data_IF_705315433081
#
_entry.id   IF_705315433081
#
_cell.length_a   1.000
_cell.length_b   1.000
_cell.length_c   1.000
_cell.angle_alpha   90.00
_cell.angle_beta   90.00
_cell.angle_gamma   90.00
#
_symmetry.space_group_name_H-M   'P 1'
#
loop_
_entity.id
_entity.type
_entity.pdbx_description
1 polymer ?
#
# COMPACT_ATOMS: atom_id res chain seq x y z
N UNK A 1 7.44 -28.45 -1.38
CA UNK A 1 8.15 -27.74 -1.59
C UNK A 1 8.51 -26.94 -2.57
N UNK A 2 8.27 -25.87 -3.59
CA UNK A 2 9.00 -25.56 -4.27
C UNK A 2 10.50 -24.57 -4.05
N UNK A 3 11.76 -24.29 -4.11
CA UNK A 3 12.77 -23.57 -3.84
C UNK A 3 12.30 -22.14 -4.26
N UNK A 4 12.71 -21.62 -2.90
CA UNK A 4 12.68 -20.15 -3.32
C UNK A 4 13.34 -19.58 -4.17
N UNK A 5 14.22 -19.74 -4.81
CA UNK A 5 14.75 -19.07 -6.15
C UNK A 5 13.61 -19.41 -7.30
N UNK A 6 13.31 -20.33 -7.58
CA UNK A 6 12.25 -20.88 -8.24
C UNK A 6 10.49 -20.24 -7.66
N UNK A 7 10.60 -19.86 -6.88
CA UNK A 7 9.14 -19.54 -6.25
C UNK A 7 9.14 -17.97 -6.89
N UNK A 8 10.54 -17.25 -6.40
CA UNK A 8 10.45 -15.53 -7.27
C UNK A 8 10.54 -15.54 -8.69
N UNK A 9 11.36 -16.58 -9.42
CA UNK A 9 11.41 -16.35 -11.05
C UNK A 9 10.06 -16.68 -11.17
N UNK A 10 9.34 -17.19 -10.83
CA UNK A 10 7.65 -17.57 -11.22
C UNK A 10 7.11 -16.65 -10.90
N UNK A 11 7.03 -15.86 -9.95
CA UNK A 11 6.04 -14.91 -9.75
C UNK A 11 6.44 -13.65 -9.94
N UNK A 12 7.52 -13.19 -10.53
CA UNK A 12 8.18 -12.55 -11.25
C UNK A 12 7.33 -12.30 -12.83
N UNK A 13 7.32 -13.31 -13.35
CA UNK A 13 6.92 -13.43 -14.69
C UNK A 13 5.43 -13.84 -14.65
N UNK A 14 4.91 -14.02 -13.62
CA UNK A 14 3.20 -14.25 -13.46
C UNK A 14 2.37 -13.82 -14.37
N UNK A 15 2.22 -12.31 -13.60
CA UNK A 15 1.14 -11.34 -14.51
C UNK A 15 1.56 -11.10 -15.95
N UNK A 16 2.53 -11.27 -16.54
CA UNK A 16 2.46 -11.32 -18.11
C UNK A 16 2.89 -12.07 -19.23
N UNK A 17 3.46 -13.71 -18.45
CA UNK A 17 3.91 -14.66 -18.89
C UNK A 17 2.80 -15.92 -18.87
N UNK A 18 2.17 -16.35 -17.68
CA UNK A 18 1.46 -17.37 -17.43
C UNK A 18 -0.34 -16.81 -17.12
N UNK A 19 -0.16 -15.81 -16.46
CA UNK A 19 -1.63 -15.79 -16.08
C UNK A 19 -2.61 -15.45 -17.65
N UNK A 20 -1.62 -14.65 -18.39
CA UNK A 20 -2.46 -14.43 -19.45
C UNK A 20 -2.68 -15.91 -20.79
N UNK A 21 -1.94 -16.73 -20.19
CA UNK A 21 -2.04 -17.61 -21.19
C UNK A 21 -2.75 -18.95 -20.92
N UNK A 22 -3.59 -19.29 -19.51
CA UNK A 22 -4.38 -19.99 -18.68
C UNK A 22 -5.56 -19.50 -18.85
N UNK A 23 -6.38 -21.18 -19.35
CA UNK A 23 -7.79 -20.96 -19.48
C UNK A 23 -8.54 -20.28 -18.22
N UNK A 24 -7.96 -20.74 -17.41
CA UNK A 24 -8.43 -20.06 -16.16
C UNK A 24 -7.75 -19.82 -14.94
N UNK A 25 -7.28 -18.30 -15.67
CA UNK A 25 -6.26 -17.49 -13.99
C UNK A 25 -6.39 -17.53 -12.71
N UNK A 26 -8.31 -17.39 -12.48
CA UNK A 26 -8.60 -17.61 -11.14
C UNK A 26 -8.27 -18.95 -10.55
N UNK A 27 -7.65 -19.74 -11.16
CA UNK A 27 -6.71 -20.84 -10.54
C UNK A 27 -5.60 -20.54 -9.35
N UNK A 28 -5.43 -19.75 -10.27
CA UNK A 28 -4.14 -18.90 -9.54
C UNK A 28 -3.58 -18.17 -8.02
N UNK A 29 -5.09 -17.99 -7.42
CA UNK A 29 -5.72 -17.56 -6.43
C UNK A 29 -4.99 -17.67 -4.73
N UNK A 30 -5.36 -18.77 -4.97
CA UNK A 30 -4.48 -19.87 -3.94
C UNK A 30 -3.15 -20.24 -3.53
N UNK A 31 -2.37 -19.91 -4.92
CA UNK A 31 -1.00 -19.84 -4.79
C UNK A 31 -0.37 -18.91 -4.49
N UNK A 32 -1.50 -17.66 -5.06
CA UNK A 32 -1.32 -16.03 -4.72
C UNK A 32 -1.19 -15.87 -3.50
N UNK A 33 -2.33 -16.07 -2.82
CA UNK A 33 -3.11 -15.61 -1.32
C UNK A 33 -1.54 -16.60 -0.29
N UNK A 34 -0.58 -18.01 -0.89
CA UNK A 34 -0.06 -18.13 0.34
C UNK A 34 1.29 -17.59 -0.21
N UNK A 35 1.80 -17.38 -1.43
CA UNK A 35 2.68 -16.44 -1.77
C UNK A 35 2.60 -14.90 -1.08
N UNK A 36 1.54 -14.14 -1.02
CA UNK A 36 1.26 -12.87 -0.43
C UNK A 36 1.30 -13.19 0.90
N UNK A 37 0.75 -14.63 1.94
CA UNK A 37 0.98 -14.40 3.05
C UNK A 37 2.69 -14.79 3.63
N UNK A 38 3.79 -15.46 2.69
CA UNK A 38 4.96 -15.50 2.88
C UNK A 38 5.91 -13.84 3.67
N UNK A 39 5.26 -12.77 2.99
CA UNK A 39 6.36 -11.37 3.54
C UNK A 39 7.31 -11.48 2.56
N UNK A 40 7.63 -9.75 3.10
CA UNK A 40 9.22 -9.40 2.30
C UNK A 40 9.15 -9.71 0.38
N UNK A 41 10.27 -10.18 -0.16
CA UNK A 41 10.23 -9.95 -1.72
C UNK A 41 8.98 -10.60 -2.01
N UNK A 42 8.79 -11.53 -1.79
CA UNK A 42 7.75 -12.51 -2.05
C UNK A 42 6.45 -12.03 -2.43
N UNK A 43 5.76 -11.52 -0.97
CA UNK A 43 4.45 -10.68 -1.19
C UNK A 43 4.32 -10.21 -1.99
N UNK A 44 5.23 -8.47 -1.98
CA UNK A 44 5.39 -7.85 -3.25
C UNK A 44 5.43 -8.37 -4.53
N UNK A 45 6.10 -9.50 -4.88
CA UNK A 45 5.61 -9.96 -6.35
C UNK A 45 4.12 -10.46 -6.45
N UNK A 46 4.20 -11.27 -5.75
CA UNK A 46 2.71 -12.31 -5.47
C UNK A 46 1.61 -10.45 -5.86
N UNK A 47 1.67 -9.61 -5.26
CA UNK A 47 0.61 -8.51 -5.62
C UNK A 47 0.42 -8.01 -6.91
N UNK A 48 1.94 -8.59 -7.72
CA UNK A 48 1.20 -7.98 -9.21
C UNK A 48 -0.08 -9.40 -9.75
N UNK A 49 0.33 -10.41 -9.60
CA UNK A 49 -0.66 -11.44 -10.24
C UNK A 49 -2.34 -11.47 -9.19
N UNK A 50 -1.91 -10.89 -8.01
CA UNK A 50 -3.43 -10.71 -7.22
C UNK A 50 -4.04 -9.18 -8.32
N UNK A 51 -3.01 -8.21 -8.60
CA UNK A 51 -3.77 -7.01 -9.58
C UNK A 51 -4.23 -7.58 -10.07
N UNK A 52 -3.78 -8.20 -11.39
CA UNK A 52 -4.25 -9.08 -12.07
C UNK A 52 -5.83 -9.94 -12.28
N UNK A 53 -5.86 -10.38 -11.37
CA UNK A 53 -6.81 -10.96 -10.88
C UNK A 53 -7.89 -10.53 -10.31
N UNK A 54 -8.11 -9.30 -9.41
CA UNK A 54 -8.46 -8.55 -8.86
C UNK A 54 -9.32 -7.98 -10.34
N UNK A 55 -8.49 -7.19 -10.90
CA UNK A 55 -9.12 -5.88 -11.60
C UNK A 55 -9.52 -6.86 -12.95
N UNK A 56 -8.99 -7.63 -13.43
CA UNK A 56 -9.17 -8.61 -14.95
C UNK A 56 -10.34 -9.47 -14.94
N UNK A 57 -10.23 -10.71 -13.81
CA UNK A 57 -11.18 -11.41 -13.35
C UNK A 57 -12.11 -11.36 -12.34
N UNK A 58 -12.19 -10.18 -11.97
CA UNK A 58 -13.47 -9.54 -10.72
C UNK A 58 -13.26 -10.24 -9.35
N UNK A 59 -11.72 -10.43 -9.10
CA UNK A 59 -11.18 -11.51 -8.04
C UNK A 59 -11.97 -10.74 -6.25
N UNK A 60 -13.02 -11.26 -6.05
CA UNK A 60 -13.34 -10.68 -4.77
C UNK A 60 -12.16 -11.26 -3.59
N UNK A 61 -10.89 -10.35 -3.17
CA UNK A 61 -10.34 -10.90 -2.11
C UNK A 61 -10.27 -10.20 -0.52
N UNK A 62 -10.92 -10.67 -0.11
CA UNK A 62 -11.44 -10.05 1.49
C UNK A 62 -10.13 -9.35 2.14
N UNK A 63 -10.43 -8.14 2.82
CA UNK A 63 -9.34 -7.96 3.63
C UNK A 63 -7.74 -7.61 2.96
N UNK A 64 -8.06 -7.27 1.65
CA UNK A 64 -6.82 -6.75 0.30
C UNK A 64 -5.71 -5.76 1.00
N UNK A 65 -6.77 -4.58 1.33
CA UNK A 65 -6.27 -3.35 1.69
C UNK A 65 -5.85 -3.36 3.29
N UNK A 66 -6.55 -4.56 3.84
CA UNK A 66 -5.38 -4.57 5.19
C UNK A 66 -4.07 -5.07 5.28
N UNK A 67 -3.97 -6.23 4.58
CA UNK A 67 -2.79 -6.59 4.05
C UNK A 67 -1.83 -6.13 3.19
N UNK A 68 -1.86 -4.83 1.98
CA UNK A 68 -1.62 -3.69 1.40
C UNK A 68 -1.19 -3.18 2.11
N UNK A 69 -1.48 -2.76 3.67
CA UNK A 69 -1.48 -1.63 4.57
C UNK A 69 -0.21 -2.36 5.31
N UNK A 70 -0.35 -3.55 5.89
CA UNK A 70 0.04 -4.14 6.53
C UNK A 70 1.87 -4.19 5.93
N UNK A 71 2.04 -4.24 4.44
CA UNK A 71 3.18 -4.25 4.00
C UNK A 71 3.70 -3.44 3.54
N UNK A 72 3.46 -1.52 4.60
CA UNK A 72 4.29 -0.75 4.10
C UNK A 72 5.10 -0.74 5.63
N UNK A 73 5.70 -1.49 6.09
CA UNK A 73 6.87 -1.23 6.72
C UNK A 73 7.98 -0.31 6.70
N UNK A 74 8.67 0.08 7.40
CA UNK A 74 10.35 0.46 7.01
C UNK A 74 11.29 -0.71 6.56
N UNK A 75 11.06 -1.53 6.42
CA UNK A 75 12.01 -2.32 5.51
C UNK A 75 11.33 -2.36 4.08
N UNK A 76 10.35 -1.52 3.61
CA UNK A 76 10.45 -1.87 2.43
C UNK A 76 10.74 -1.11 1.20
N UNK A 77 12.01 -0.23 1.84
CA UNK A 77 12.61 0.93 1.70
C UNK A 77 13.67 0.23 0.77
N UNK A 78 14.59 -0.84 1.72
CA UNK A 78 15.34 -1.96 1.48
C UNK A 78 14.82 -3.00 0.37
N UNK A 79 14.00 -3.42 0.41
CA UNK A 79 13.51 -4.32 -1.05
C UNK A 79 13.79 -4.23 -2.60
N UNK A 80 13.97 -4.99 -2.88
CA UNK A 80 14.72 -4.93 -4.39
C UNK A 80 13.69 -4.48 -5.55
N UNK A 81 12.14 -4.95 -5.32
CA UNK A 81 10.88 -4.82 -6.04
C UNK A 81 10.18 -3.61 -5.43
N UNK A 82 10.73 -2.31 -4.63
CA UNK A 82 10.06 -1.41 -3.72
C UNK A 82 9.31 -0.74 -5.13
N UNK A 83 9.93 -0.17 -6.17
CA UNK A 83 9.53 0.18 -7.54
C UNK A 83 7.91 -0.21 -8.12
N UNK A 84 7.97 -1.66 -8.29
CA UNK A 84 7.28 -2.28 -8.53
C UNK A 84 6.07 -2.42 -7.84
N UNK A 85 6.40 -2.33 -6.31
CA UNK A 85 5.25 -2.18 -4.84
C UNK A 85 4.32 -0.82 -5.00
N UNK A 86 5.48 0.50 -5.16
CA UNK A 86 4.83 1.34 -4.76
C UNK A 86 3.89 1.91 -6.14
N UNK A 87 4.32 1.46 -7.35
CA UNK A 87 3.64 1.54 -8.44
C UNK A 87 2.13 0.81 -8.54
N UNK A 88 1.94 -0.39 -7.93
CA UNK A 88 0.66 -0.81 -7.79
C UNK A 88 0.07 -0.28 -6.73
N UNK A 89 0.88 -0.23 -5.40
CA UNK A 89 0.22 0.71 -4.81
C UNK A 89 -0.94 1.59 -4.78
N UNK A 90 -0.14 2.91 -5.90
CA UNK A 90 -0.74 4.15 -6.40
C UNK A 90 -1.65 3.56 -7.35
N UNK A 91 -1.45 2.72 -7.76
CA UNK A 91 -2.68 1.76 -9.15
C UNK A 91 -4.04 1.78 -7.82
N UNK A 92 -3.84 0.67 -6.81
CA UNK A 92 -5.00 0.39 -6.20
C UNK A 92 -5.48 1.64 -4.99
N UNK A 93 -5.21 2.69 -4.78
CA UNK A 93 -5.17 3.82 -4.29
C UNK A 93 -6.20 4.85 -5.26
N UNK A 94 -5.73 4.78 -6.81
CA UNK A 94 -6.46 5.82 -7.37
C UNK A 94 -7.91 5.42 -7.85
N UNK A 95 -8.42 4.36 -7.24
CA UNK A 95 -9.74 4.36 -7.11
C UNK A 95 -10.45 5.48 -6.61
N UNK A 96 -11.52 5.95 -7.02
CA UNK A 96 -12.77 6.97 -6.81
C UNK A 96 -13.62 6.44 -5.52
N UNK A 97 -13.81 4.91 -5.51
CA UNK A 97 -14.47 4.42 -4.37
C UNK A 97 -14.32 3.81 -3.59
N UNK A 98 -12.79 4.52 -2.83
CA UNK A 98 -12.28 3.94 -2.10
C UNK A 98 -12.90 5.22 -0.86
N UNK A 99 -12.96 4.73 0.58
CA UNK A 99 -13.40 5.51 1.55
C UNK A 99 -12.38 6.67 2.22
N UNK A 100 -12.72 7.00 2.69
CA UNK A 100 -11.86 8.28 2.83
C UNK A 100 -10.63 7.93 4.41
N UNK A 101 -11.10 7.18 5.12
CA UNK A 101 -10.26 6.46 6.23
C UNK A 101 -9.84 5.86 5.72
N UNK A 102 -9.81 5.07 4.63
CA UNK A 102 -8.70 4.21 4.46
C UNK A 102 -7.58 4.80 3.94
N UNK A 103 -7.64 5.68 3.08
CA UNK A 103 -6.98 6.23 1.97
C UNK A 103 -5.78 7.46 3.08
N UNK A 104 -6.83 8.08 3.91
CA UNK A 104 -6.18 8.90 5.07
C UNK A 104 -4.88 7.40 5.97
N UNK A 105 -5.24 6.71 5.75
CA UNK A 105 -4.82 5.36 6.84
C UNK A 105 -3.18 5.41 5.98
N UNK A 106 -3.68 4.92 4.48
CA UNK A 106 -1.94 5.12 3.74
C UNK A 106 -1.13 5.91 3.91
N UNK A 107 -2.25 7.89 3.37
CA UNK A 107 -1.18 8.84 3.44
C UNK A 107 -0.50 8.77 5.00
N UNK A 108 -1.56 8.65 6.07
CA UNK A 108 -0.44 8.76 7.21
C UNK A 108 0.44 8.06 7.77
N UNK A 109 0.86 6.78 6.84
CA UNK A 109 1.55 5.85 7.13
C UNK A 109 2.76 6.36 6.70
N UNK A 110 2.64 6.31 4.89
CA UNK A 110 3.45 6.45 4.12
C UNK A 110 4.44 7.70 5.01
N UNK A 111 3.47 9.07 5.14
CA UNK A 111 4.24 10.23 6.10
C UNK A 111 4.72 9.82 7.22
N UNK A 112 4.67 9.13 8.27
CA UNK A 112 5.31 8.52 9.26
C UNK A 112 6.38 7.87 8.66
N UNK A 113 6.53 6.88 7.52
CA UNK A 113 7.42 6.13 7.36
C UNK A 113 8.94 6.60 6.37
N UNK A 114 7.98 7.91 5.86
CA UNK A 114 9.38 9.34 5.39
C UNK A 114 10.43 10.00 6.06
N UNK A 115 10.29 9.95 7.00
CA UNK A 115 10.87 10.18 8.36
C UNK A 115 11.89 9.62 8.55
N UNK A 116 12.09 8.14 8.24
CA UNK A 116 13.04 7.13 8.16
C UNK A 116 13.17 6.67 6.98
N UNK A 117 12.85 6.96 5.99
CA UNK A 117 13.62 6.96 4.44
C UNK A 117 14.30 7.56 4.04
N UNK A 118 15.46 7.16 3.35
CA UNK A 118 16.53 7.64 2.26
C UNK A 118 16.52 8.83 1.80
N UNK A 119 16.88 9.63 1.45
CA UNK A 119 16.66 10.75 0.49
C UNK A 119 15.95 10.21 -0.91
N UNK A 120 16.72 9.49 -1.67
CA UNK A 120 16.10 8.56 -2.91
C UNK A 120 14.62 8.18 -2.68
N UNK A 121 14.61 7.40 -1.29
CA UNK A 121 13.12 6.90 -1.67
C UNK A 121 11.89 8.44 -1.35
N UNK A 122 11.93 9.41 -0.29
CA UNK A 122 11.58 10.29 -0.71
C UNK A 122 10.71 11.21 -1.87
N UNK A 123 11.78 11.38 -2.56
CA UNK A 123 11.28 11.11 -4.36
C UNK A 123 10.65 10.82 -4.70
N UNK A 124 10.18 9.55 -4.66
CA UNK A 124 9.31 8.83 -4.61
C UNK A 124 7.97 9.28 -4.30
N UNK A 125 7.76 8.85 -2.42
CA UNK A 125 6.87 9.07 -1.46
C UNK A 125 6.39 10.76 -1.41
N UNK A 126 7.14 11.31 -1.52
CA UNK A 126 6.14 12.88 -1.78
C UNK A 126 5.11 12.94 -2.63
N UNK A 127 5.80 12.46 -3.85
CA UNK A 127 4.72 12.56 -4.74
C UNK A 127 3.35 11.90 -5.28
N UNK A 128 3.84 10.76 -4.55
CA UNK A 128 2.94 9.62 -4.55
C UNK A 128 1.64 10.16 -3.28
N UNK A 129 2.08 11.02 -2.45
CA UNK A 129 1.37 11.25 -1.66
C UNK A 129 0.52 12.83 -1.66
N UNK A 130 1.36 13.63 -2.45
CA UNK A 130 0.68 14.26 -3.05
C UNK A 130 -0.44 13.71 -4.42
N UNK A 131 -0.30 12.58 -5.49
CA UNK A 131 -1.49 12.72 -5.66
C UNK A 131 -2.40 11.67 -5.14
N UNK A 132 -2.20 10.93 -4.13
CA UNK A 132 -2.99 10.79 -2.80
C UNK A 132 -4.49 12.04 -2.56
N UNK A 133 -3.63 13.32 -2.43
CA UNK A 133 -4.71 14.06 -1.97
C UNK A 133 -5.08 14.88 -2.89
N UNK A 134 -4.79 14.91 -4.46
CA UNK A 134 -5.28 15.16 -5.49
C UNK A 134 -6.57 15.03 -6.29
N UNK A 135 -6.59 13.30 -5.43
CA UNK A 135 -7.65 12.30 -5.52
C UNK A 135 -8.41 12.25 -5.17
N UNK A 136 -8.16 12.22 -3.76
CA UNK A 136 -8.56 12.29 -2.49
C UNK A 136 -8.80 13.54 -1.43
N UNK A 137 -9.82 14.34 -1.91
CA UNK A 137 -10.19 15.81 -1.42
C UNK A 137 -10.42 15.73 0.09
N UNK A 138 -10.99 14.86 0.74
CA UNK A 138 -11.41 14.33 1.49
C UNK A 138 -10.77 14.14 3.03
N UNK A 139 -9.80 13.39 2.02
CA UNK A 139 -8.17 13.38 3.32
C UNK A 139 -7.35 15.25 3.56
N UNK A 140 -7.69 16.15 2.71
CA UNK A 140 -6.76 17.15 3.24
C UNK A 140 -7.02 17.68 4.63
N UNK A 141 -8.60 17.09 5.10
CA UNK A 141 -7.99 17.41 6.27
C UNK A 141 -7.14 17.06 7.41
N UNK A 142 -6.32 16.37 7.18
CA UNK A 142 -4.71 15.95 7.65
C UNK A 142 -3.35 16.98 7.41
N UNK A 143 -3.86 17.90 6.54
CA UNK A 143 -2.93 18.97 6.31
C UNK A 143 -3.76 20.44 6.90
N UNK A 144 -4.99 20.57 6.70
CA UNK A 144 -5.77 21.79 7.30
C UNK A 144 -7.25 21.46 7.61
N UNK A 145 -7.44 21.98 8.99
CA UNK A 145 -8.34 21.87 9.90
C UNK A 145 -8.68 22.64 10.44
N UNK A 146 -9.60 23.56 9.76
CA UNK A 146 -10.05 24.89 10.01
C UNK A 146 -11.31 24.92 11.58
N UNK A 147 -11.14 23.94 11.80
CA UNK A 147 -12.64 23.34 12.67
C UNK A 147 -12.21 22.50 13.84
N UNK A 148 -10.79 22.58 13.48
CA UNK A 148 -10.08 21.27 14.91
C UNK A 148 -9.92 21.41 16.07
N UNK A 149 -9.70 20.34 16.88
CA UNK A 149 -9.08 21.03 18.48
C UNK A 149 -7.82 22.03 17.99
N UNK A 150 -8.18 23.22 18.98
CA UNK A 150 -6.86 23.78 18.73
C UNK A 150 -6.01 23.66 19.62
N UNK A 151 -5.58 22.62 20.36
CA UNK A 151 -4.65 21.81 20.95
C UNK A 151 -4.86 20.51 20.69
N UNK A 152 -3.64 20.64 19.92
CA UNK A 152 -3.87 18.49 19.44
C UNK A 152 -2.46 17.89 20.32
N UNK A 153 -2.33 17.80 21.40
CA UNK A 153 -1.06 17.77 22.06
C UNK A 153 -0.57 16.29 21.94
N UNK A 154 -1.51 15.22 21.24
CA UNK A 154 -1.08 13.68 21.31
C UNK A 154 -1.69 13.73 19.84
N UNK A 155 -0.82 13.01 19.35
CA UNK A 155 -1.50 12.40 17.77
C UNK A 155 -2.29 11.50 18.10
N UNK A 156 -3.32 11.09 17.64
CA UNK A 156 -4.59 9.84 18.21
C UNK A 156 -3.89 8.62 17.13
N UNK A 157 -3.18 8.69 15.86
CA UNK A 157 -2.87 7.56 14.95
C UNK A 157 -1.80 6.76 15.91
N UNK A 158 -2.77 4.83 15.11
CA UNK A 158 -2.05 4.20 15.90
C UNK A 158 -1.42 3.57 14.79
N UNK A 159 0.18 3.75 14.82
CA UNK A 159 1.54 3.30 13.77
C UNK A 159 1.16 1.61 13.94
N UNK A 160 1.02 1.03 14.68
CA UNK A 160 1.07 -0.68 14.63
C UNK A 160 -0.14 -1.38 14.13
N UNK A 161 -1.11 -0.42 14.14
CA UNK A 161 -2.51 -1.33 13.39
C UNK A 161 -2.31 -1.65 12.69
N UNK A 162 -2.78 -3.38 11.79
CA UNK A 162 -3.76 -3.52 10.54
C UNK A 162 -4.52 -3.09 10.08
N UNK A 163 -5.38 -2.85 10.80
CA UNK A 163 -6.83 -2.14 10.32
C UNK A 163 -6.47 -1.17 9.66
N UNK A 164 -6.33 -0.34 8.87
CA UNK A 164 -6.56 1.04 8.31
C UNK A 164 -7.94 1.75 9.10
N UNK A 165 -8.68 1.17 8.74
CA UNK A 165 -10.16 1.48 9.70
C UNK A 165 -9.95 1.66 10.88
N UNK A 166 -9.30 1.14 11.95
CA UNK A 166 -9.32 1.20 13.36
C UNK A 166 -7.32 2.17 13.83
N UNK A 167 -6.48 2.43 12.42
CA UNK A 167 -5.45 3.58 12.49
C UNK A 167 -6.11 4.71 13.08
N UNK A 168 -7.20 5.22 13.01
CA UNK A 168 -7.67 6.62 13.54
C UNK A 168 -6.63 7.49 12.95
N UNK A 169 -6.43 7.52 11.88
CA UNK A 169 -5.40 8.31 11.12
C UNK A 169 -6.38 10.11 10.27
N UNK A 170 -7.97 9.47 10.63
CA UNK A 170 -8.42 10.99 9.68
C UNK A 170 -8.95 11.60 10.93
N UNK A 171 -8.18 11.31 12.01
CA UNK A 171 -8.61 12.24 13.66
C UNK A 171 -7.14 12.90 13.86
N UNK A 172 -6.09 12.49 13.05
CA UNK A 172 -4.72 13.07 13.59
C UNK A 172 -4.18 14.14 12.03
N UNK A 173 -3.02 14.78 12.11
CA UNK A 173 -2.33 15.70 11.14
C UNK A 173 -1.41 14.96 10.82
N UNK A 174 -0.48 15.36 9.90
CA UNK A 174 0.69 15.16 8.63
C UNK A 174 1.64 16.81 9.22
N UNK A 175 2.00 16.48 10.57
CA UNK A 175 3.41 16.91 10.89
C UNK A 175 4.83 16.57 10.30
N UNK A 176 4.93 15.36 9.92
CA UNK A 176 5.92 14.28 9.54
C UNK A 176 6.40 14.98 8.40
N UNK A 177 5.43 15.68 7.19
CA UNK A 177 5.74 15.87 5.74
C UNK A 177 6.24 17.53 5.98
N UNK A 178 6.00 17.95 6.81
CA UNK A 178 6.42 19.47 7.36
C UNK A 178 7.75 19.17 8.03
N UNK A 179 8.22 18.48 8.15
CA UNK A 179 9.89 18.05 9.19
C UNK A 179 10.13 17.83 7.98
N UNK A 180 9.70 16.86 6.59
CA UNK A 180 10.99 16.43 5.40
C UNK A 180 10.75 17.47 4.35
N UNK A 181 10.45 18.73 4.93
CA UNK A 181 10.24 19.65 3.59
C UNK A 181 11.87 20.52 4.00
#
# INVERSE_FOLDING_TARGET
QLPTGLYKKVLVIMHDSILPYMNEPTLMIDFLTVAYGIGGAISLLALNGLFILIHQHNLEYPDFYKKLYSLLDPSIYHVKYRARFFHLTDLFLSSSHLPAYLVAAFIKRLSRLALTAPPEALLMIIPFICNLFRRHPACKVLVHRPNGPEDMSEDPYIMEEEDPSQSRALQSSLWEIQVCQ
#
